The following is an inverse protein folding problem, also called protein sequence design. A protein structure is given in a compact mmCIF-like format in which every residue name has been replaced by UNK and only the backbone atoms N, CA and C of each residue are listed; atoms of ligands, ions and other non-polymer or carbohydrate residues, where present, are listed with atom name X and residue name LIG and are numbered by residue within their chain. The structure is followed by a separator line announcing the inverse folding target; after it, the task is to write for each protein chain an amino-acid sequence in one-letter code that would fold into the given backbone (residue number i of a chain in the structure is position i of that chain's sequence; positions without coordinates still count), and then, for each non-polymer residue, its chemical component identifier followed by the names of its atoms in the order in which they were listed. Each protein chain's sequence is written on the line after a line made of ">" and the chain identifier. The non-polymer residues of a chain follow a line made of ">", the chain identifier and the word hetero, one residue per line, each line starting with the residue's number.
data_IF_585012367236
#
_entry.id   IF_585012367236
#
_cell.length_a   1.000
_cell.length_b   1.000
_cell.length_c   1.000
_cell.angle_alpha   90.00
_cell.angle_beta   90.00
_cell.angle_gamma   90.00
#
_symmetry.space_group_name_H-M   'P 1'
#
loop_
_entity.id
_entity.type
_entity.pdbx_description
1 polymer ?
#
# COMPACT_ATOMS: atom_id res chain seq x y z
N UNK A 1 -26.99 -4.84 8.27
CA UNK A 1 -25.27 -4.33 8.52
C UNK A 1 -24.65 -3.35 8.15
N UNK A 2 -24.41 -2.46 8.56
CA UNK A 2 -23.44 -1.21 7.48
C UNK A 2 -22.07 -2.18 7.51
N UNK A 3 -21.86 -1.74 6.22
CA UNK A 3 -20.19 -2.23 5.98
C UNK A 3 -19.49 -1.54 7.02
N UNK A 4 -18.52 -2.44 6.76
CA UNK A 4 -16.86 -1.82 7.55
C UNK A 4 -16.32 -0.79 6.99
N UNK A 5 -15.79 -0.27 7.46
CA UNK A 5 -14.63 1.09 7.35
C UNK A 5 -13.48 -0.04 6.37
N UNK A 6 -13.22 1.00 5.20
CA UNK A 6 -12.39 0.25 4.79
C UNK A 6 -10.77 1.49 4.09
N UNK A 7 -10.07 0.58 4.63
CA UNK A 7 -8.59 1.26 4.71
C UNK A 7 -7.72 0.61 3.27
N UNK A 8 -7.24 1.71 2.42
CA UNK A 8 -5.98 1.71 1.78
C UNK A 8 -4.99 1.18 2.54
N UNK A 9 -4.39 0.34 1.46
CA UNK A 9 -2.88 0.57 2.54
C UNK A 9 -1.84 -0.04 1.35
N UNK A 10 -0.25 0.44 2.05
CA UNK A 10 0.64 -0.13 1.12
C UNK A 10 1.72 -0.95 2.72
N UNK A 11 1.97 -1.95 2.22
CA UNK A 11 2.93 -2.73 3.53
C UNK A 11 4.29 -2.21 3.80
N UNK A 12 4.93 -1.48 3.19
CA UNK A 12 5.86 -1.10 3.21
C UNK A 12 6.17 0.34 3.38
N UNK A 13 4.49 1.14 3.23
CA UNK A 13 4.64 2.51 3.81
C UNK A 13 4.85 2.89 5.21
N UNK A 14 6.14 3.23 5.78
CA UNK A 14 5.75 3.97 6.89
C UNK A 14 4.65 4.88 7.16
N UNK A 15 3.89 5.54 6.67
CA UNK A 15 2.63 6.45 6.96
C UNK A 15 1.76 5.08 6.92
N UNK A 16 1.43 3.98 6.41
CA UNK A 16 0.37 2.92 6.44
C UNK A 16 0.75 2.05 7.68
N UNK A 17 2.21 1.58 8.09
CA UNK A 17 2.04 1.12 9.58
C UNK A 17 1.99 1.91 10.13
N UNK A 18 1.96 3.16 10.33
CA UNK A 18 1.29 4.01 11.35
C UNK A 18 -0.25 3.42 11.38
N UNK A 19 -0.85 3.56 10.73
CA UNK A 19 -1.96 3.15 10.49
C UNK A 19 -2.56 2.13 11.32
N UNK A 20 -2.06 0.99 10.49
CA UNK A 20 -2.41 -0.20 11.22
C UNK A 20 -1.62 -0.53 12.38
N UNK A 21 -0.94 -0.04 12.80
CA UNK A 21 -0.51 0.19 14.51
C UNK A 21 -1.26 0.23 15.11
N UNK A 22 -1.94 1.42 15.21
CA UNK A 22 -3.23 2.08 16.03
C UNK A 22 -4.14 1.40 16.01
N UNK A 23 -4.89 0.99 14.47
CA UNK A 23 -6.16 -0.01 14.16
C UNK A 23 -6.02 -1.25 15.31
N UNK A 24 -5.02 -1.88 14.91
CA UNK A 24 -5.07 -2.97 15.70
C UNK A 24 -4.83 -2.86 16.95
N UNK A 25 -4.38 -1.89 17.86
CA UNK A 25 -3.98 -2.14 19.07
C UNK A 25 -5.03 -1.21 19.58
N UNK A 26 -6.29 -0.68 18.97
CA UNK A 26 -7.80 -0.73 19.22
C UNK A 26 -8.77 -2.12 18.62
N UNK A 27 -8.16 -2.77 18.52
CA UNK A 27 -8.75 -3.91 18.58
C UNK A 27 -9.48 -4.27 16.97
N UNK A 28 -8.98 -3.29 16.37
CA UNK A 28 -9.68 -3.55 14.69
C UNK A 28 -9.21 -4.65 14.09
N UNK A 29 -9.63 -5.68 13.31
CA UNK A 29 -8.92 -6.95 12.63
C UNK A 29 -9.73 -6.77 11.02
N UNK A 30 -8.76 -6.95 10.09
CA UNK A 30 -8.99 -6.85 8.23
C UNK A 30 -9.70 -8.23 8.37
N UNK A 31 -11.25 -7.92 7.63
CA UNK A 31 -11.99 -8.78 7.29
C UNK A 31 -13.25 -9.01 8.75
N UNK A 32 -12.90 -8.23 9.79
CA UNK A 32 -13.93 -8.81 10.44
C UNK A 32 -14.69 -7.49 10.95
N UNK A 33 -13.73 -6.51 10.92
CA UNK A 33 -14.22 -4.80 11.58
C UNK A 33 -13.74 -3.72 10.14
N UNK A 34 -12.88 -4.36 9.59
CA UNK A 34 -12.16 -3.44 8.35
C UNK A 34 -11.60 -4.21 6.98
N UNK A 35 -12.51 -3.42 5.96
CA UNK A 35 -12.08 -3.91 4.78
C UNK A 35 -10.21 -3.45 4.60
N UNK A 36 -9.62 -4.28 4.27
CA UNK A 36 -8.09 -4.00 4.25
C UNK A 36 -8.05 -3.87 2.36
N UNK A 37 -7.53 -3.25 1.96
CA UNK A 37 -6.93 -2.86 0.24
C UNK A 37 -5.56 -2.80 0.40
N UNK A 38 -4.50 -3.68 0.02
CA UNK A 38 -3.42 -3.30 -0.80
C UNK A 38 -3.15 -2.61 -1.86
N UNK A 39 -2.10 -1.74 -2.25
CA UNK A 39 -2.76 -0.94 -2.60
C UNK A 39 -1.13 -0.58 -3.97
N UNK A 40 -0.91 -1.15 -4.74
CA UNK A 40 0.36 -0.80 -5.55
C UNK A 40 0.23 0.52 -5.78
N UNK A 41 1.80 0.87 -5.61
CA UNK A 41 1.87 2.92 -5.70
C UNK A 41 2.16 3.12 -6.83
N UNK A 42 2.45 1.85 -8.23
CA UNK A 42 2.72 2.05 -9.38
C UNK A 42 1.43 2.28 -10.47
N UNK A 43 0.51 1.54 -9.65
CA UNK A 43 -0.70 1.53 -10.12
C UNK A 43 -2.04 1.02 -9.11
N UNK A 44 -2.39 2.41 -9.01
CA UNK A 44 -3.12 2.52 -7.72
C UNK A 44 -4.60 2.43 -8.49
N UNK A 45 -5.83 1.51 -7.36
CA UNK A 45 -6.98 1.28 -8.10
C UNK A 45 -7.63 2.42 -8.02
N UNK A 46 -8.60 2.35 -9.16
CA UNK A 46 -9.56 3.59 -9.28
C UNK A 46 -10.07 4.05 -8.05
N UNK A 47 -10.61 3.23 -7.14
CA UNK A 47 -11.48 3.58 -6.09
C UNK A 47 -10.82 4.34 -5.22
N UNK A 48 -9.58 4.34 -5.08
CA UNK A 48 -8.51 5.41 -3.94
C UNK A 48 -8.56 6.33 -4.76
N UNK A 49 -8.41 6.24 -6.11
CA UNK A 49 -8.49 8.12 -6.69
C UNK A 49 -9.68 8.73 -6.49
N UNK A 50 -11.07 7.62 -6.77
CA UNK A 50 -11.82 8.19 -6.20
C UNK A 50 -12.18 9.17 -4.80
N UNK A 51 -12.04 8.64 -3.75
CA UNK A 51 -11.79 8.75 -2.23
C UNK A 51 -10.76 9.83 -2.00
N UNK A 52 -9.28 9.81 -2.83
CA UNK A 52 -8.68 10.41 -1.94
C UNK A 52 -7.42 10.70 -3.85
N UNK A 53 -7.77 12.24 -3.85
CA UNK A 53 -7.23 12.54 -5.56
C UNK A 53 -5.44 12.89 -5.31
N UNK A 54 -5.14 13.15 -4.13
CA UNK A 54 -4.16 12.56 -3.65
C UNK A 54 -3.10 11.64 -3.88
N UNK A 55 -3.88 10.53 -4.09
CA UNK A 55 -3.51 8.99 -4.48
C UNK A 55 -2.49 8.49 -3.46
N UNK A 56 -2.70 8.97 -2.36
CA UNK A 56 -1.25 8.26 -1.05
C UNK A 56 -2.36 7.51 -0.41
N UNK A 57 -1.41 6.88 0.53
CA UNK A 57 -2.17 5.95 1.42
C UNK A 57 -0.83 6.30 2.65
N UNK A 58 -1.60 5.83 3.81
CA UNK A 58 -2.94 5.16 4.21
C UNK A 58 -3.92 6.11 3.82
N UNK A 59 -5.50 5.39 3.62
CA UNK A 59 -6.37 6.67 3.81
C UNK A 59 -7.51 5.30 4.24
N UNK A 60 -8.53 5.90 5.00
CA UNK A 60 -9.51 4.73 5.77
C UNK A 60 -10.84 6.30 5.32
N UNK A 61 -11.31 5.00 4.88
CA UNK A 61 -13.31 5.32 4.56
C UNK A 61 -14.00 4.99 5.22
N UNK A 62 -14.39 5.71 5.97
CA UNK A 62 -15.79 5.41 7.00
C UNK A 62 -17.16 5.06 6.71
N UNK A 63 -17.50 4.19 7.27
CA UNK A 63 -19.23 3.80 6.73
C UNK A 63 -20.38 4.77 6.32
N UNK A 64 -19.97 5.83 7.04
CA UNK A 64 -20.55 7.26 6.55
C UNK A 64 -20.20 7.87 4.87
N UNK A 65 -19.04 7.34 4.53
CA UNK A 65 -18.34 8.04 3.49
C UNK A 65 -17.63 9.32 3.79
N UNK A 66 -17.16 8.94 5.15
CA UNK A 66 -15.95 10.23 5.69
C UNK A 66 -15.10 9.91 5.12
N UNK A 67 -13.68 10.74 4.88
CA UNK A 67 -12.58 10.06 4.21
C UNK A 67 -11.05 10.79 5.34
N UNK A 68 -10.36 9.76 5.60
CA UNK A 68 -9.66 10.19 7.00
C UNK A 68 -8.15 9.83 6.00
N UNK A 69 -7.38 10.71 5.26
CA UNK A 69 -6.45 10.82 3.87
C UNK A 69 -5.32 10.81 4.69
N UNK A 70 -4.81 10.85 6.06
CA UNK A 70 -3.66 11.60 7.15
C UNK A 70 -3.29 10.85 8.20
N UNK A 71 -1.96 9.98 7.73
CA UNK A 71 -1.94 8.65 8.73
C UNK A 71 -1.84 9.08 10.18
N UNK A 72 -2.20 10.20 10.51
CA UNK A 72 -2.22 10.65 12.09
C UNK A 72 -3.67 11.20 12.36
N UNK A 73 -3.96 11.19 11.56
CA UNK A 73 -6.04 11.30 11.86
C UNK A 73 -6.53 10.05 12.05
N UNK A 74 -5.49 9.23 10.92
CA UNK A 74 -6.65 7.68 10.68
C UNK A 74 -6.01 7.10 12.45
N UNK A 75 -4.79 7.15 13.11
CA UNK A 75 -4.17 6.46 13.98
C UNK A 75 -5.27 7.28 15.65
N UNK A 76 -5.13 8.40 15.24
CA UNK A 76 -6.21 9.64 16.38
C UNK A 76 -7.25 9.07 16.84
N UNK A 77 -8.21 8.84 15.71
CA UNK A 77 -9.55 8.46 15.24
C UNK A 77 -9.46 6.79 15.19
N UNK A 78 -8.64 5.78 15.30
CA UNK A 78 -8.82 4.57 16.13
C UNK A 78 -8.44 4.45 17.51
N UNK A 79 -7.43 5.87 17.96
CA UNK A 79 -7.03 5.42 19.67
C UNK A 79 -8.33 5.91 20.76
N UNK A 80 -8.84 7.29 20.24
CA UNK A 80 -9.93 7.99 20.65
C UNK A 80 -11.34 6.65 20.73
N UNK A 81 -11.29 5.76 19.95
CA UNK A 81 -12.27 4.74 20.44
C UNK A 81 -11.81 4.00 21.15
N UNK A 82 -10.60 3.19 21.20
CA UNK A 82 -9.67 2.31 22.20
C UNK A 82 -8.36 2.41 22.54
N UNK A 83 -7.92 2.66 23.65
CA UNK A 83 -6.58 2.80 23.59
C UNK A 83 -6.10 2.20 24.91
N UNK A 84 -6.00 0.88 24.49
CA UNK A 84 -5.84 -0.40 26.06
C UNK A 84 -4.16 -0.09 26.49
N UNK A 85 -3.78 0.47 26.07
CA UNK A 85 -2.04 0.82 26.22
C UNK A 85 -1.76 2.36 26.36
N UNK A 86 -2.74 3.36 26.52
CA UNK A 86 -2.62 4.71 26.59
C UNK A 86 -1.29 5.33 26.16
N UNK A 87 -1.33 5.20 24.83
CA UNK A 87 -0.86 6.03 23.70
C UNK A 87 -0.61 7.58 23.51
N UNK A 88 -2.18 7.31 23.67
CA UNK A 88 -2.33 9.36 23.64
C UNK A 88 -1.92 9.96 24.78
N UNK A 89 -2.14 9.39 25.67
CA UNK A 89 -1.23 10.16 27.05
C UNK A 89 0.14 10.55 26.83
N UNK A 90 0.75 11.87 26.97
CA UNK A 90 1.84 11.61 27.23
C UNK A 90 1.89 11.34 29.11
N UNK A 91 3.21 10.73 29.35
CA UNK A 91 3.75 10.09 30.26
C UNK A 91 3.33 11.86 31.54
N UNK A 92 2.02 11.77 32.41
CA UNK A 92 1.47 12.80 33.20
C UNK A 92 0.53 13.42 33.33
N UNK A 93 -0.65 12.56 32.24
CA UNK A 93 -2.23 13.31 33.08
C UNK A 93 -3.07 12.82 31.31
N UNK A 94 -4.84 13.05 31.91
CA UNK A 94 -6.01 11.96 31.29
C UNK A 94 -5.53 13.63 30.23
N UNK A 95 -5.35 14.21 28.77
CA UNK A 95 -5.09 15.01 28.31
C UNK A 95 -4.67 14.98 26.98
N UNK A 96 -5.17 15.74 26.09
CA UNK A 96 -4.82 16.32 24.89
C UNK A 96 -3.22 16.18 24.14
N UNK A 97 -2.55 15.35 23.25
CA UNK A 97 -1.21 15.31 22.97
C UNK A 97 -0.38 16.75 22.95
N UNK A 98 -0.07 16.29 24.65
CA UNK A 98 1.42 17.20 24.80
C UNK A 98 2.34 18.28 23.62
N UNK A 99 2.54 19.16 23.85
CA UNK A 99 2.91 20.35 22.88
C UNK A 99 4.39 19.39 22.11
N UNK A 100 5.37 18.54 23.35
CA UNK A 100 5.64 18.06 22.92
C UNK A 100 6.39 17.18 21.97
N UNK A 101 4.89 16.14 21.78
CA UNK A 101 4.49 15.04 21.10
C UNK A 101 4.33 15.38 19.48
N UNK A 102 3.60 16.51 19.67
CA UNK A 102 3.27 17.35 18.43
C UNK A 102 4.55 18.00 17.72
N UNK A 103 5.50 18.15 18.53
CA UNK A 103 6.70 18.49 18.07
C UNK A 103 7.39 17.54 17.49
N UNK A 104 7.88 16.49 18.07
CA UNK A 104 8.30 15.17 17.62
C UNK A 104 7.56 14.47 16.19
N UNK A 105 6.65 14.45 16.40
CA UNK A 105 5.50 14.45 14.65
C UNK A 105 5.92 15.13 13.95
N UNK A 106 5.71 16.55 14.19
CA UNK A 106 6.22 17.87 13.03
C UNK A 106 7.66 17.51 12.69
N UNK A 107 8.40 17.28 13.55
CA UNK A 107 9.95 17.23 12.97
C UNK A 107 10.22 15.97 12.27
N UNK A 108 9.49 14.83 12.18
CA UNK A 108 9.63 13.43 11.70
C UNK A 108 8.98 13.80 10.05
N UNK A 109 7.99 14.32 10.41
CA UNK A 109 7.02 13.96 9.21
C UNK A 109 7.48 15.51 7.83
N UNK A 110 7.90 16.36 8.83
CA UNK A 110 8.83 16.96 7.96
C UNK A 110 10.52 17.55 8.21
N UNK A 111 11.12 18.20 8.40
CA UNK A 111 12.44 18.00 8.70
C UNK A 111 13.26 16.54 8.25
N UNK A 112 13.29 15.46 9.41
CA UNK A 112 13.37 14.04 9.32
C UNK A 112 13.26 13.28 7.84
N UNK A 113 11.69 13.12 7.61
CA UNK A 113 11.46 12.75 6.35
C UNK A 113 11.95 13.68 4.93
N UNK A 114 11.77 14.56 5.22
CA UNK A 114 12.78 14.80 4.15
C UNK A 114 13.94 15.32 3.75
N UNK A 115 14.83 14.40 4.31
CA UNK A 115 16.20 14.18 3.99
C UNK A 115 16.02 12.47 4.48
N UNK A 116 15.19 11.97 4.84
CA UNK A 116 15.54 10.18 5.20
C UNK A 116 14.68 9.92 3.19
N UNK A 117 13.77 10.76 3.10
CA UNK A 117 13.50 10.62 1.22
C UNK A 117 14.89 10.84 0.02
N UNK A 118 15.62 11.89 0.70
CA UNK A 118 17.06 12.22 -0.30
C UNK A 118 18.56 11.09 0.15
N UNK A 119 17.90 10.57 1.45
CA UNK A 119 18.89 10.06 1.67
C UNK A 119 19.00 8.19 0.90
N UNK A 120 17.36 8.08 1.05
CA UNK A 120 16.71 6.49 0.46
C UNK A 120 16.63 6.53 -0.78
N UNK A 121 16.15 7.67 -1.80
CA UNK A 121 15.84 7.84 -2.79
C UNK A 121 16.71 9.03 -3.82
N UNK A 122 17.58 8.97 -3.38
CA UNK A 122 18.65 10.29 -3.74
C UNK A 122 18.87 9.92 -5.43
N UNK A 123 18.58 8.80 -5.88
CA UNK A 123 18.53 8.75 -7.76
C UNK A 123 17.42 9.57 -7.94
N UNK A 124 15.94 9.85 -7.16
CA UNK A 124 14.93 9.97 -7.45
C UNK A 124 15.15 11.42 -8.24
N UNK A 125 16.24 12.18 -7.31
CA UNK A 125 16.41 13.74 -7.65
C UNK A 125 17.65 13.74 -8.11
N UNK A 126 17.95 13.01 -9.44
CA UNK A 126 18.68 13.21 -10.31
C UNK A 126 20.34 13.31 -9.58
N UNK A 127 21.44 13.56 -10.34
CA UNK A 127 22.94 13.51 -10.35
C UNK A 127 23.50 14.48 -9.33
N UNK A 128 22.48 15.86 -9.02
CA UNK A 128 22.74 16.47 -7.80
C UNK A 128 22.18 16.13 -6.26
N UNK A 129 21.11 15.01 -6.33
CA UNK A 129 20.57 14.27 -5.40
C UNK A 129 21.58 13.34 -4.68
N UNK A 130 21.43 12.65 -5.97
CA UNK A 130 22.71 11.40 -5.45
C UNK A 130 24.49 12.29 -4.84
N UNK A 131 25.35 13.63 -5.24
CA UNK A 131 26.04 13.97 -4.91
C UNK A 131 26.17 14.48 -3.30
N UNK A 132 24.62 15.19 -2.93
CA UNK A 132 24.19 15.16 -1.85
C UNK A 132 23.51 14.19 -0.82
N UNK A 133 23.77 13.57 -1.56
CA UNK A 133 23.33 11.87 -0.37
C UNK A 133 23.70 11.72 0.83
N UNK A 134 24.43 11.84 0.95
CA UNK A 134 25.64 11.94 2.21
C UNK A 134 25.38 13.35 2.74
N UNK A 135 25.34 14.37 2.92
CA UNK A 135 25.10 15.50 3.23
C UNK A 135 23.51 15.24 3.87
N UNK A 136 22.80 14.62 3.18
CA UNK A 136 21.10 14.42 3.69
C UNK A 136 20.94 13.15 5.10
N UNK A 137 22.04 12.26 4.80
CA UNK A 137 21.91 11.34 5.56
C UNK A 137 22.64 11.89 6.95
N UNK A 138 23.15 12.94 6.75
CA UNK A 138 24.26 13.62 8.06
C UNK A 138 23.28 14.38 8.81
N UNK A 139 22.46 15.03 8.11
CA UNK A 139 21.52 15.90 8.68
C UNK A 139 20.15 15.06 9.21
N UNK A 140 19.60 14.16 8.93
CA UNK A 140 18.86 13.17 9.28
C UNK A 140 19.70 12.49 10.35
N UNK A 141 20.71 12.34 10.49
CA UNK A 141 21.58 11.63 12.11
C UNK A 141 21.72 12.86 12.72
N UNK A 142 21.58 14.27 12.58
CA UNK A 142 21.84 15.38 13.86
C UNK A 142 20.41 15.23 14.63
N UNK A 143 18.92 15.34 13.89
CA UNK A 143 17.76 14.89 14.09
C UNK A 143 17.53 13.79 14.92
N UNK A 144 18.50 12.21 14.47
CA UNK A 144 18.16 10.97 15.17
C UNK A 144 19.00 11.58 16.33
N UNK A 145 20.12 12.01 16.66
CA UNK A 145 20.77 12.62 17.50
C UNK A 145 20.09 12.90 18.53
N UNK A 146 19.44 13.93 18.42
CA UNK A 146 18.26 14.90 19.35
C UNK A 146 17.29 13.83 19.73
N UNK A 147 16.62 13.02 19.21
CA UNK A 147 15.71 11.95 19.81
C UNK A 147 16.48 10.98 20.30
N UNK A 148 17.60 11.29 20.00
CA UNK A 148 18.41 9.76 21.24
C UNK A 148 19.04 10.33 22.72
N UNK A 149 18.84 12.05 22.47
CA UNK A 149 19.26 12.72 24.23
C UNK A 149 17.87 12.34 24.89
N UNK A 150 16.70 11.94 24.56
CA UNK A 150 15.60 11.69 24.88
C UNK A 150 15.50 10.52 25.55
N UNK A 151 15.79 9.64 24.76
CA UNK A 151 15.68 8.38 25.22
C UNK A 151 16.43 8.03 26.70
N UNK A 152 16.14 7.99 27.72
CA UNK A 152 16.64 7.28 28.67
C UNK A 152 16.93 6.04 28.36
N UNK A 153 17.94 4.75 29.45
CA UNK A 153 18.08 3.59 29.23
C UNK A 153 16.73 2.91 29.52
N UNK A 154 16.51 2.32 28.20
CA UNK A 154 14.97 1.63 28.09
C UNK A 154 13.94 2.48 28.27
N UNK A 155 13.81 3.50 28.43
CA UNK A 155 13.06 4.69 27.94
C UNK A 155 12.36 4.49 26.57
N UNK A 156 11.56 5.67 26.51
CA UNK A 156 10.52 6.37 25.37
C UNK A 156 10.85 7.47 25.35
N UNK A 157 10.28 8.26 24.35
CA UNK A 157 10.56 9.48 24.08
C UNK A 157 10.22 10.94 24.56
N UNK A 158 9.24 10.79 25.48
CA UNK A 158 8.50 11.31 26.30
C UNK A 158 8.41 10.76 27.60
N UNK A 159 9.51 9.36 27.96
CA UNK A 159 9.20 8.86 29.49
C UNK A 159 9.21 7.19 29.40
N UNK A 160 8.77 6.54 30.63
CA UNK A 160 8.98 5.10 30.71
C UNK A 160 7.51 4.29 29.90
N UNK A 161 6.91 4.93 29.26
CA UNK A 161 5.72 4.12 28.28
C UNK A 161 6.24 4.36 27.32
N UNK A 162 5.68 3.90 26.05
CA UNK A 162 5.23 4.42 24.78
C UNK A 162 4.53 5.67 24.61
N UNK A 163 4.77 6.25 23.52
CA UNK A 163 3.17 7.69 23.54
C UNK A 163 3.05 7.45 21.35
N UNK A 164 1.54 8.03 21.57
CA UNK A 164 1.95 8.08 19.74
C UNK A 164 2.94 8.60 18.81
N UNK A 165 3.92 9.27 19.78
CA UNK A 165 4.88 9.91 19.32
C UNK A 165 6.02 8.98 19.04
N UNK A 166 6.60 7.86 19.66
CA UNK A 166 7.37 6.54 19.36
C UNK A 166 6.63 5.74 18.24
N UNK A 167 4.87 5.47 18.44
CA UNK A 167 4.41 4.70 17.27
C UNK A 167 4.33 5.53 15.79
N UNK A 168 4.63 6.45 16.21
CA UNK A 168 4.81 7.42 15.01
C UNK A 168 5.63 7.21 14.36
N UNK A 169 7.12 7.52 15.26
CA UNK A 169 8.57 7.95 14.72
C UNK A 169 9.22 6.46 14.25
N UNK A 170 9.09 5.39 14.68
CA UNK A 170 9.45 3.88 14.40
C UNK A 170 9.43 3.75 13.31
N UNK A 171 8.34 3.77 12.68
CA UNK A 171 7.98 3.10 10.71
C UNK A 171 9.21 3.94 10.23
N UNK A 172 9.46 5.09 10.39
CA UNK A 172 10.37 5.92 9.51
C UNK A 172 11.52 5.76 9.89
N UNK A 173 12.06 6.05 11.05
CA UNK A 173 13.47 5.26 11.83
C UNK A 173 13.82 4.09 11.02
N UNK A 174 13.02 3.23 10.83
CA UNK A 174 13.04 1.57 10.28
C UNK A 174 13.24 1.64 8.67
N UNK A 175 12.63 2.99 8.48
CA UNK A 175 12.76 3.28 6.37
C UNK A 175 14.60 3.56 6.34
N UNK A 176 14.81 4.34 7.39
CA UNK A 176 16.20 4.84 7.22
C UNK A 176 17.23 3.73 7.61
N UNK A 177 17.27 2.56 8.61
CA UNK A 177 17.90 1.75 8.79
C UNK A 177 17.77 1.08 7.54
N UNK A 178 16.40 0.82 6.51
CA UNK A 178 16.70 -0.12 5.53
C UNK A 178 17.21 0.65 4.47
N UNK A 179 17.27 2.06 4.25
CA UNK A 179 18.47 1.83 3.56
C UNK A 179 19.94 1.97 3.29
N UNK A 180 20.35 2.21 4.91
CA UNK A 180 21.89 1.32 5.02
C UNK A 180 21.81 0.60 6.19
N UNK A 181 21.58 -0.43 6.10
CA UNK A 181 21.62 -1.40 7.53
C UNK A 181 22.89 -1.34 8.35
N UNK A 182 23.98 -1.81 7.21
CA UNK A 182 25.12 -1.68 8.05
C UNK A 182 25.62 -0.71 8.57
N UNK A 183 25.72 0.43 7.68
CA UNK A 183 26.21 2.11 8.28
C UNK A 183 25.55 2.51 9.67
N UNK A 184 24.02 2.23 9.95
CA UNK A 184 23.02 2.19 10.76
C UNK A 184 23.19 1.07 11.91
N UNK A 185 23.48 0.02 12.16
CA UNK A 185 24.19 -0.56 12.74
C UNK A 185 25.52 -0.61 13.59
N UNK A 186 26.49 0.02 12.80
CA UNK A 186 27.88 0.53 13.22
C UNK A 186 27.68 2.43 13.30
N UNK A 187 26.88 2.51 14.02
CA UNK A 187 26.32 3.80 14.29
C UNK A 187 27.34 3.69 15.86
N UNK A 188 27.76 5.17 16.02
CA UNK A 188 29.08 4.94 17.55
C UNK A 188 28.27 4.82 18.77
N UNK A 189 28.66 4.71 20.16
CA UNK A 189 27.77 3.97 21.00
C UNK A 189 26.98 5.18 21.85
N UNK A 190 27.18 6.46 21.49
CA UNK A 190 26.42 7.57 22.08
C UNK A 190 25.03 7.52 21.45
N UNK A 191 24.84 6.54 20.49
CA UNK A 191 23.41 6.80 19.93
C UNK A 191 23.23 5.04 20.09
N UNK A 192 23.50 4.71 21.05
CA UNK A 192 22.81 3.08 21.25
C UNK A 192 21.53 3.36 21.58
N UNK A 193 21.36 4.53 22.44
CA UNK A 193 19.49 4.89 23.31
C UNK A 193 19.01 4.21 21.97
N UNK A 194 19.06 4.76 20.72
CA UNK A 194 18.18 5.16 19.22
C UNK A 194 18.91 3.57 18.60
N UNK A 195 19.79 2.67 18.62
CA UNK A 195 19.42 1.75 18.35
C UNK A 195 18.74 0.45 19.30
N UNK A 196 18.41 0.62 20.58
CA UNK A 196 17.58 -0.66 20.90
C UNK A 196 16.53 0.14 20.91
N UNK A 197 16.02 1.34 20.89
CA UNK A 197 14.82 1.73 20.67
C UNK A 197 13.95 1.27 19.98
N UNK A 198 14.97 1.56 18.70
CA UNK A 198 14.07 0.98 17.29
C UNK A 198 15.06 -0.94 17.16
N UNK A 199 15.51 -1.61 17.91
CA UNK A 199 15.19 -3.00 17.85
C UNK A 199 14.42 -3.27 18.75
N UNK A 200 13.88 -2.93 20.04
CA UNK A 200 12.09 -3.72 20.70
C UNK A 200 11.77 -3.05 19.30
N UNK A 201 11.44 -2.10 18.87
CA UNK A 201 10.11 -2.05 17.40
C UNK A 201 10.00 -3.35 16.62
N UNK A 202 11.46 -3.65 15.77
CA UNK A 202 11.91 -4.43 14.98
C UNK A 202 11.21 -6.06 15.51
N UNK A 203 11.47 -5.99 16.78
CA UNK A 203 11.39 -7.27 17.30
C UNK A 203 10.23 -7.57 18.45
N UNK A 204 9.75 -6.49 18.40
CA UNK A 204 7.85 -6.20 19.03
C UNK A 204 7.12 -6.56 18.47
N UNK A 205 5.73 -7.19 19.16
CA UNK A 205 4.93 -7.81 19.03
C UNK A 205 3.83 -6.79 17.95
N UNK A 206 3.87 -5.93 18.44
CA UNK A 206 3.54 -4.40 17.25
C UNK A 206 3.40 -4.37 16.04
N UNK A 207 4.56 -4.29 15.68
CA UNK A 207 5.21 -4.49 14.37
C UNK A 207 4.89 -6.00 13.95
N UNK A 208 5.13 -7.30 14.08
CA UNK A 208 4.93 -8.44 13.75
C UNK A 208 3.72 -8.27 13.77
N UNK A 209 2.55 -8.15 13.78
CA UNK A 209 0.93 -8.16 14.38
C UNK A 209 0.81 -7.62 12.60
N UNK A 210 0.98 -6.32 12.68
CA UNK A 210 0.84 -5.54 11.15
C UNK A 210 1.74 -6.06 10.01
N UNK A 211 2.72 -6.39 10.35
CA UNK A 211 3.32 -7.13 9.10
C UNK A 211 3.28 -8.85 9.07
N UNK A 212 1.86 -9.49 9.34
CA UNK A 212 1.20 -10.50 8.89
C UNK A 212 0.64 -10.22 7.65
N UNK A 213 0.18 -11.48 6.99
CA UNK A 213 -0.58 -11.51 6.23
C UNK A 213 -1.58 -10.45 5.83
N UNK A 214 -2.78 -10.90 7.03
CA UNK A 214 -3.98 -10.07 7.15
C UNK A 214 -3.93 -8.77 7.15
N UNK A 215 -2.69 -8.24 7.20
CA UNK A 215 -2.40 -6.46 7.42
C UNK A 215 -1.55 -5.91 6.69
N UNK A 216 -1.02 -7.06 5.70
CA UNK A 216 0.48 -6.92 4.89
C UNK A 216 0.22 -7.92 3.90
N UNK A 217 -0.94 -7.96 3.63
CA UNK A 217 -1.26 -8.20 2.08
C UNK A 217 0.48 -8.38 0.74
N UNK A 218 0.54 -9.38 0.04
CA UNK A 218 1.89 -9.02 -0.84
C UNK A 218 1.09 -8.98 -1.79
N UNK A 219 -0.61 -9.15 -2.27
CA UNK A 219 -0.59 -8.46 -3.05
C UNK A 219 -1.88 -7.53 -3.29
N UNK A 220 -1.82 -6.60 -4.74
CA UNK A 220 -2.27 -5.92 -4.51
C UNK A 220 -4.05 -6.27 -4.63
N UNK A 221 -4.81 -5.57 -3.56
CA UNK A 221 -6.42 -5.65 -3.72
C UNK A 221 -6.87 -5.57 -5.33
N UNK A 222 -7.45 -6.51 -5.77
CA UNK A 222 -8.42 -6.02 -6.96
C UNK A 222 -9.98 -6.18 -6.40
N UNK A 223 -10.51 -4.80 -6.95
CA UNK A 223 -12.12 -4.80 -7.13
C UNK A 223 -12.53 -5.94 -7.37
N UNK A 224 -13.70 -5.96 -6.83
CA UNK A 224 -14.85 -6.85 -7.70
C UNK A 224 -15.70 -6.02 -8.58
N UNK A 225 -15.48 -4.82 -8.48
CA UNK A 225 -16.14 -3.56 -9.39
C UNK A 225 -15.79 -3.74 -11.21
N UNK A 226 -14.48 -4.11 -11.08
CA UNK A 226 -13.84 -3.94 -12.36
C UNK A 226 -13.97 -5.97 -13.23
N UNK A 227 -13.82 -5.77 -15.07
CA UNK A 227 -13.59 -6.71 -15.37
C UNK A 227 -11.97 -6.78 -15.63
N UNK A 228 -11.31 -8.00 -15.89
CA UNK A 228 -9.53 -8.28 -16.39
C UNK A 228 -9.62 -9.07 -17.48
N UNK A 229 -8.39 -8.54 -18.20
CA UNK A 229 -8.23 -9.44 -19.49
C UNK A 229 -6.65 -9.30 -19.78
N UNK A 230 -6.19 -10.76 -19.78
CA UNK A 230 -4.47 -10.77 -19.58
C UNK A 230 -4.64 -10.87 -21.60
N UNK A 231 -3.36 -9.69 -21.60
CA UNK A 231 -3.35 -9.44 -23.41
C UNK A 231 -1.84 -9.82 -23.33
N UNK A 232 -1.45 -10.39 -24.08
CA UNK A 232 0.14 -10.29 -24.87
C UNK A 232 0.53 -8.49 -24.78
N UNK A 233 1.93 -8.49 -24.10
CA UNK A 233 2.06 -7.29 -24.16
C UNK A 233 2.54 -6.58 -25.86
N UNK A 234 2.70 -7.46 -26.80
CA UNK A 234 2.65 -6.72 -27.95
C UNK A 234 1.34 -6.85 -28.56
N UNK A 235 0.03 -7.67 -28.37
CA UNK A 235 -1.06 -7.43 -29.09
C UNK A 235 -1.67 -6.43 -28.37
N UNK A 236 -1.14 -5.82 -27.34
CA UNK A 236 -1.81 -4.60 -26.63
C UNK A 236 -1.30 -3.50 -27.27
N UNK A 237 0.13 -3.30 -27.31
CA UNK A 237 0.96 -2.17 -28.19
C UNK A 237 -0.24 -1.93 -29.78
N UNK A 238 0.33 -2.98 -30.37
CA UNK A 238 -0.76 -3.08 -31.84
C UNK A 238 -2.10 -2.29 -31.48
N UNK A 239 -3.12 -3.05 -30.73
CA UNK A 239 -4.55 -2.52 -30.48
C UNK A 239 -4.32 -0.92 -29.74
N UNK A 240 -3.68 -0.24 -29.54
CA UNK A 240 -3.15 1.04 -28.93
C UNK A 240 -3.13 1.77 -30.25
N UNK A 241 -2.81 1.21 -31.61
CA UNK A 241 -2.19 1.84 -32.63
C UNK A 241 -3.24 1.65 -33.36
N UNK A 242 -4.26 0.85 -33.16
CA UNK A 242 -5.38 0.55 -34.38
C UNK A 242 -6.57 1.34 -34.03
N UNK A 243 -6.66 1.33 -32.06
CA UNK A 243 -7.55 2.43 -31.98
C UNK A 243 -8.57 1.21 -31.21
N UNK A 244 -8.63 -0.24 -31.42
CA UNK A 244 -9.37 -1.34 -31.17
C UNK A 244 -8.92 -2.51 -30.60
N UNK A 245 -9.34 -2.85 -29.73
CA UNK A 245 -8.51 -4.50 -29.75
C UNK A 245 -9.36 -5.31 -29.82
N UNK A 246 -9.00 -6.54 -30.61
CA UNK A 246 -9.79 -7.88 -31.43
C UNK A 246 -9.00 -8.87 -30.73
N UNK A 247 -8.85 -9.61 -29.88
CA UNK A 247 -8.17 -10.44 -29.45
C UNK A 247 -8.74 -11.41 -28.54
N UNK A 248 -9.31 -12.63 -28.44
CA UNK A 248 -10.41 -13.37 -27.71
C UNK A 248 -9.43 -14.20 -26.39
N UNK A 249 -8.29 -14.43 -26.86
CA UNK A 249 -7.30 -15.31 -25.93
C UNK A 249 -6.27 -15.48 -26.63
N UNK A 250 -4.82 -15.92 -25.89
CA UNK A 250 -3.70 -16.23 -26.38
C UNK A 250 -3.81 -16.35 -27.78
N UNK A 251 -3.05 -15.86 -28.84
CA UNK A 251 -3.33 -16.36 -29.86
C UNK A 251 -4.43 -16.28 -31.14
N UNK A 252 -5.50 -16.38 -30.80
CA UNK A 252 -6.65 -16.61 -31.06
C UNK A 252 -7.60 -15.04 -31.05
N UNK A 253 -7.73 -14.56 -32.72
CA UNK A 253 -8.64 -13.51 -32.82
C UNK A 253 -9.97 -13.59 -32.13
N UNK A 254 -10.53 -12.82 -32.23
CA UNK A 254 -12.16 -12.05 -31.91
C UNK A 254 -12.94 -13.05 -32.86
N UNK A 255 -12.39 -13.19 -33.82
CA UNK A 255 -13.24 -13.58 -35.47
C UNK A 255 -13.35 -14.74 -35.28
N UNK A 256 -12.42 -15.61 -34.67
CA UNK A 256 -12.12 -16.79 -34.44
C UNK A 256 -13.55 -17.90 -33.18
N UNK A 257 -13.31 -17.18 -32.29
CA UNK A 257 -13.63 -17.32 -31.30
C UNK A 257 -14.81 -16.95 -30.77
N UNK A 258 -15.66 -15.33 -31.46
CA UNK A 258 -16.52 -15.01 -31.00
C UNK A 258 -17.12 -14.12 -29.80
N UNK A 259 -16.02 -14.37 -29.14
CA UNK A 259 -16.27 -13.44 -27.98
C UNK A 259 -14.57 -13.05 -27.40
N UNK A 260 -14.07 -12.07 -26.76
CA UNK A 260 -13.12 -12.01 -25.70
C UNK A 260 -12.90 -12.18 -23.93
N UNK A 261 -12.36 -13.45 -23.62
CA UNK A 261 -11.92 -14.09 -22.18
C UNK A 261 -11.95 -12.70 -21.48
N UNK A 262 -12.72 -12.00 -20.68
CA UNK A 262 -12.33 -11.87 -19.41
C UNK A 262 -12.54 -12.49 -18.37
N UNK A 263 -11.57 -12.09 -16.60
CA UNK A 263 -12.75 -12.63 -15.54
C UNK A 263 -12.54 -11.88 -14.36
N UNK A 264 -13.36 -12.33 -13.68
CA UNK A 264 -13.24 -11.94 -12.12
C UNK A 264 -12.15 -11.15 -11.74
N UNK A 265 -11.80 -10.67 -10.76
CA UNK A 265 -11.13 -10.53 -9.76
C UNK A 265 -10.15 -11.78 -9.03
N UNK A 266 -11.35 -12.78 -8.43
CA UNK A 266 -10.70 -13.97 -8.04
C UNK A 266 -10.14 -15.24 -9.16
N UNK A 267 -10.64 -15.13 -10.51
CA UNK A 267 -10.26 -15.58 -11.68
C UNK A 267 -8.72 -15.80 -11.99
N UNK A 268 -8.47 -14.53 -11.53
CA UNK A 268 -7.10 -14.20 -12.26
C UNK A 268 -5.61 -14.99 -12.43
N UNK A 269 -5.52 -15.23 -10.75
CA UNK A 269 -4.47 -15.93 -10.85
C UNK A 269 -4.07 -17.26 -11.07
N UNK A 270 -5.45 -17.61 -11.14
CA UNK A 270 -5.90 -19.19 -12.63
C UNK A 270 -5.44 -19.23 -13.11
N UNK A 271 -6.26 -18.26 -13.77
CA UNK A 271 -6.28 -18.09 -15.40
C UNK A 271 -4.93 -17.76 -15.73
N UNK A 272 -4.17 -17.19 -15.18
CA UNK A 272 -2.87 -16.43 -15.54
C UNK A 272 -1.83 -17.88 -15.45
N UNK A 273 -2.11 -18.64 -14.74
CA UNK A 273 -1.48 -19.59 -14.15
C UNK A 273 -1.99 -20.95 -15.33
N UNK A 274 -3.03 -21.22 -15.69
CA UNK A 274 -3.47 -22.21 -16.89
C UNK A 274 -3.32 -21.88 -18.01
N UNK A 275 -2.84 -20.28 -18.58
CA UNK A 275 -3.06 -19.70 -20.05
C UNK A 275 -1.91 -19.39 -20.17
N UNK A 276 -0.94 -18.14 -18.99
CA UNK A 276 0.11 -17.79 -19.59
C UNK A 276 1.21 -17.68 -18.90
N UNK A 277 1.78 -18.78 -18.51
CA UNK A 277 2.55 -19.34 -17.74
C UNK A 277 3.84 -19.08 -18.53
N UNK A 278 3.77 -19.44 -19.37
CA UNK A 278 4.54 -19.87 -21.02
C UNK A 278 4.75 -18.63 -22.00
N UNK A 279 4.09 -17.37 -21.57
CA UNK A 279 3.87 -16.50 -22.30
C UNK A 279 5.05 -15.98 -22.43
N UNK A 280 5.52 -14.72 -23.52
CA UNK A 280 6.75 -13.53 -23.17
C UNK A 280 5.44 -12.66 -22.14
N UNK A 281 5.88 -11.48 -22.61
CA UNK A 281 5.62 -10.31 -21.56
C UNK A 281 4.08 -10.15 -21.81
N UNK A 282 3.15 -10.22 -20.87
CA UNK A 282 1.50 -10.27 -20.42
C UNK A 282 1.46 -9.15 -19.58
N UNK A 283 0.22 -8.17 -20.06
CA UNK A 283 -0.47 -7.27 -19.59
C UNK A 283 -1.39 -7.70 -18.53
N UNK A 284 -2.24 -7.18 -18.21
CA UNK A 284 -3.49 -7.00 -17.38
C UNK A 284 -3.87 -5.85 -17.13
N UNK A 285 -5.49 -5.80 -18.58
CA UNK A 285 -5.83 -4.79 -18.59
C UNK A 285 -7.30 -5.01 -17.59
N UNK A 286 -7.53 -3.72 -16.78
CA UNK A 286 -8.86 -3.43 -15.87
C UNK A 286 -9.84 -2.63 -16.92
N UNK A 287 -10.90 -3.53 -16.84
CA UNK A 287 -12.31 -2.73 -18.33
C UNK A 287 -13.55 -2.55 -16.67
N UNK A 288 -13.46 -1.31 -17.70
CA UNK A 288 -14.95 -0.66 -17.12
C UNK A 288 -16.27 -1.39 -17.45
N UNK A 289 -17.11 -1.88 -17.08
CA UNK A 289 -18.15 -2.81 -17.47
C UNK A 289 -19.06 -1.55 -18.32
N UNK A 290 -19.28 -0.50 -17.28
CA UNK A 290 -20.19 0.16 -18.06
C UNK A 290 -19.79 1.34 -19.32
N UNK A 291 -18.75 1.10 -19.56
CA UNK A 291 -18.13 1.75 -20.60
C UNK A 291 -18.14 1.00 -21.85
N UNK A 292 -17.77 -0.48 -21.09
CA UNK A 292 -18.08 -1.69 -22.55
C UNK A 292 -19.47 -1.47 -22.49
N UNK A 293 -20.72 -1.33 -21.75
CA UNK A 293 -22.09 -1.32 -21.71
C UNK A 293 -22.47 -0.30 -22.79
N UNK A 294 -22.02 1.69 -22.76
CA UNK A 294 -22.02 2.06 -23.51
C UNK A 294 -21.98 2.08 -25.19
N UNK A 295 -20.08 1.46 -25.52
CA UNK A 295 -19.99 1.49 -26.74
C UNK A 295 -20.85 0.01 -27.48
N UNK A 296 -21.62 -0.87 -26.75
CA UNK A 296 -22.61 -1.80 -27.21
C UNK A 296 -21.79 -2.71 -27.33
N UNK A 297 -20.95 -3.20 -26.31
CA UNK A 297 -20.23 -4.17 -26.34
C UNK A 297 -20.97 -5.14 -25.29
N UNK A 298 -21.71 -6.41 -25.31
CA UNK A 298 -22.51 -7.50 -24.42
C UNK A 298 -21.39 -7.94 -23.57
N UNK A 299 -21.56 -8.26 -22.30
CA UNK A 299 -21.15 -8.97 -21.27
C UNK A 299 -21.81 -9.91 -20.27
N UNK A 300 -21.28 -11.23 -20.95
CA UNK A 300 -22.11 -12.35 -20.56
C UNK A 300 -21.48 -13.52 -19.58
N UNK A 301 -21.75 -13.40 -18.46
CA UNK A 301 -20.95 -14.77 -17.45
C UNK A 301 -21.69 -15.85 -17.84
N UNK A 302 -20.30 -16.72 -18.52
CA UNK A 302 -20.67 -18.68 -19.10
C UNK A 302 -19.61 -19.60 -18.40
N UNK A 303 -20.34 -20.63 -17.92
CA UNK A 303 -19.13 -21.68 -17.90
C UNK A 303 -18.42 -22.36 -19.10
N UNK A 304 -17.00 -22.64 -19.16
CA UNK A 304 -16.72 -23.00 -20.16
C UNK A 304 -16.99 -24.79 -20.16
N UNK A 305 -16.85 -24.97 -21.36
CA UNK A 305 -17.85 -26.52 -21.49
C UNK A 305 -17.84 -27.76 -20.44
N UNK A 306 -16.70 -27.91 -19.63
CA UNK A 306 -15.94 -28.66 -18.42
C UNK A 306 -16.03 -28.22 -17.34
N UNK A 307 -16.66 -26.55 -16.92
CA UNK A 307 -16.34 -26.65 -15.43
C UNK A 307 -18.19 -25.78 -15.52
N UNK A 308 -18.25 -25.34 -14.23
CA UNK A 308 -19.55 -24.61 -13.33
C UNK A 308 -19.24 -22.97 -12.86
N UNK A 309 -17.83 -22.98 -12.95
CA UNK A 309 -17.69 -21.50 -12.58
C UNK A 309 -17.73 -20.27 -13.71
N UNK A 310 -18.59 -19.28 -13.98
CA UNK A 310 -18.92 -18.51 -14.45
C UNK A 310 -17.46 -17.20 -15.20
N UNK A 311 -17.23 -17.32 -15.99
CA UNK A 311 -16.45 -16.10 -16.61
C UNK A 311 -17.03 -15.04 -17.61
N UNK A 312 -16.95 -14.00 -17.18
CA UNK A 312 -17.02 -12.83 -18.21
C UNK A 312 -16.91 -13.15 -19.59
N UNK A 313 -17.61 -13.03 -20.87
CA UNK A 313 -17.17 -12.59 -22.39
C UNK A 313 -17.86 -11.63 -23.04
N UNK A 314 -16.90 -10.85 -23.38
CA UNK A 314 -17.04 -9.72 -23.85
C UNK A 314 -17.62 -10.45 -25.82
N UNK A 315 -18.62 -9.91 -25.77
CA UNK A 315 -19.35 -10.21 -27.34
C UNK A 315 -18.75 -8.88 -28.28
N UNK A 316 -17.81 -8.58 -28.11
CA UNK A 316 -17.51 -7.73 -29.42
C UNK A 316 -15.82 -7.52 -29.30
N UNK A 317 -15.44 -6.06 -29.98
CA UNK A 317 -14.21 -5.98 -30.32
C UNK A 317 -13.72 -4.98 -29.05
N UNK A 318 -13.27 -5.16 -27.91
CA UNK A 318 -12.63 -4.16 -26.63
C UNK A 318 -12.66 -2.68 -27.16
N UNK A 319 -13.26 -1.84 -26.70
CA UNK A 319 -13.19 -0.36 -27.52
C UNK A 319 -11.82 0.22 -25.90
N UNK A 320 -10.86 1.26 -26.73
CA UNK A 320 -9.63 1.13 -25.65
C UNK A 320 -10.23 2.07 -24.80
N UNK A 321 -11.51 3.11 -24.85
CA UNK A 321 -11.72 4.01 -23.94
C UNK A 321 -12.65 3.12 -23.06
N UNK A 322 -12.42 1.75 -22.61
CA UNK A 322 -13.51 0.95 -21.19
C UNK A 322 -12.40 0.40 -20.81
N UNK A 323 -10.80 0.56 -21.22
CA UNK A 323 -9.93 0.28 -20.65
C UNK A 323 -9.01 1.08 -19.51
N UNK A 324 -9.79 0.94 -18.25
CA UNK A 324 -8.95 1.98 -17.25
C UNK A 324 -7.39 1.79 -16.91
N UNK A 325 -7.23 1.03 -16.82
CA UNK A 325 -5.24 0.83 -17.16
C UNK A 325 -4.92 -0.59 -17.74
N UNK A 326 -3.38 -0.72 -18.05
CA UNK A 326 -3.04 -1.69 -18.45
C UNK A 326 -1.65 -2.30 -17.63
N UNK A 327 -1.26 -2.80 -16.77
CA UNK A 327 -0.28 -3.07 -16.11
C UNK A 327 0.13 -4.36 -16.79
N UNK A 328 1.92 -4.27 -16.51
CA UNK A 328 2.49 -5.32 -16.68
C UNK A 328 2.12 -6.53 -15.78
N UNK A 329 1.78 -7.47 -16.33
CA UNK A 329 1.42 -8.79 -15.25
C UNK A 329 2.87 -9.45 -14.86
N UNK A 330 2.88 -9.30 -12.70
CA UNK A 330 3.59 -10.43 -12.61
C UNK A 330 2.98 -11.40 -11.66
N UNK A 331 3.62 -12.46 -12.51
CA UNK A 331 2.85 -13.85 -11.98
C UNK A 331 3.40 -13.48 -10.19
N UNK A 332 2.46 -13.93 -9.24
CA UNK A 332 2.82 -14.36 -8.16
C UNK A 332 4.24 -15.04 -7.52
N UNK A 333 4.90 -15.20 -6.74
CA UNK A 333 5.89 -15.76 -6.35
C UNK A 333 5.01 -16.68 -5.99
N UNK A 334 5.54 -18.69 -6.35
CA UNK A 334 4.56 -19.85 -5.38
C UNK A 334 4.72 -19.22 -4.27
N UNK A 335 3.75 -19.58 -3.40
CA UNK A 335 3.68 -19.56 -2.16
C UNK A 335 4.38 -20.75 -1.67
N UNK A 336 5.64 -20.72 -0.57
CA UNK A 336 6.84 -21.73 -0.11
C UNK A 336 5.63 -22.70 0.48
#
# INVERSE_FOLDING_TARGET
>A
MTAPPVLYSFRRCPYAIRARLALAVAGLEPGRDLELREVSLQSKPPELLEVSPKGTVPVLVEPSGAVLDESLAIMRWALVRRDPHGWLSSAGGCGAAGPEQEALIAENDGPFKHHLDRTKYASRFGPQGEARREEHRQAALAILAGWNRRLQAGGWLLGARPSLADWALLPFVRQFRLADPAGFDALPPDLAALQAWLARFLQGPELAAVMAPAWAGREPWRSPRWLYHLALEAEWRQARQAGVYARSTRGLALEEVGYIHASYAHQLEATARRYYRDAGPVVLLTLDPRRLERAGVPVRAEAPPQGTELFPHLYGPLPLDAVLRADPWRPLPAQP
#
